data_IF_207569635461
#
_entry.id   IF_207569635461
#
_cell.length_a   1.000
_cell.length_b   1.000
_cell.length_c   1.000
_cell.angle_alpha   90.00
_cell.angle_beta   90.00
_cell.angle_gamma   90.00
#
_symmetry.space_group_name_H-M   'P 1'
#
loop_
_entity.id
_entity.type
_entity.pdbx_description
1 polymer ?
#
# COMPACT_ATOMS: atom_id res chain seq x y z
N UNK A 1 4.12 2.56 -2.63
CA UNK A 1 3.43 1.10 -2.41
C UNK A 1 4.47 0.48 -1.17
N UNK A 2 3.76 -0.65 -0.83
CA UNK A 2 4.18 -1.10 0.54
C UNK A 2 3.43 -2.37 0.69
N UNK A 3 3.62 -3.87 0.59
CA UNK A 3 2.93 -5.14 0.73
C UNK A 3 4.05 -5.54 2.56
N UNK A 4 2.67 -6.46 2.97
CA UNK A 4 3.29 -7.29 4.11
C UNK A 4 2.92 -8.36 4.34
N UNK A 5 3.09 -9.21 4.68
CA UNK A 5 2.66 -10.97 5.09
C UNK A 5 3.41 -11.52 6.68
N UNK A 6 2.40 -11.45 7.62
CA UNK A 6 2.69 -12.28 8.93
C UNK A 6 1.28 -13.23 9.46
N UNK A 7 2.24 -14.47 9.98
CA UNK A 7 1.32 -15.01 11.26
C UNK A 7 0.91 -14.43 12.19
N UNK A 8 -0.66 -14.63 12.60
CA UNK A 8 -1.04 -14.00 14.12
C UNK A 8 -1.32 -13.02 14.32
N UNK A 9 -0.36 -12.27 13.29
CA UNK A 9 -1.22 -10.54 13.84
C UNK A 9 -2.31 -10.75 13.21
N UNK A 10 -3.22 -9.78 13.85
CA UNK A 10 -4.69 -9.02 13.68
C UNK A 10 -4.12 -8.18 12.17
N UNK A 11 -5.39 -7.95 12.13
CA UNK A 11 -5.44 -7.29 10.39
C UNK A 11 -5.14 -5.88 10.61
N UNK A 12 -5.66 -5.02 11.81
CA UNK A 12 -5.05 -3.74 12.03
C UNK A 12 -3.64 -3.86 12.42
N UNK A 13 -2.52 -5.02 13.13
CA UNK A 13 -1.22 -4.54 13.38
C UNK A 13 -0.61 -4.81 11.57
N UNK A 14 -1.13 -5.84 11.41
CA UNK A 14 -0.77 -5.72 9.75
C UNK A 14 -0.77 -4.97 8.54
N UNK A 15 -1.74 -4.04 8.86
CA UNK A 15 -2.18 -2.62 8.21
C UNK A 15 -1.03 -1.21 8.46
N UNK A 16 -1.21 -1.25 9.77
CA UNK A 16 -0.25 -0.63 10.37
C UNK A 16 1.32 -0.64 10.36
N UNK A 17 1.60 -1.79 10.27
CA UNK A 17 3.03 -1.76 9.58
C UNK A 17 3.43 -1.79 8.35
N UNK A 18 2.52 -2.47 7.46
CA UNK A 18 2.67 -1.87 5.94
C UNK A 18 2.45 -0.81 5.75
N UNK A 19 1.54 0.60 6.59
CA UNK A 19 1.61 1.89 6.09
C UNK A 19 2.67 2.35 6.53
N UNK A 20 3.52 1.94 8.16
CA UNK A 20 4.41 2.79 8.52
C UNK A 20 5.65 2.30 7.36
N UNK A 21 5.62 0.95 6.65
CA UNK A 21 6.41 0.97 5.99
C UNK A 21 6.74 1.64 4.64
N UNK A 22 5.19 1.76 3.89
CA UNK A 22 5.13 2.64 2.63
C UNK A 22 5.69 4.04 3.21
N UNK A 23 4.94 4.61 4.16
CA UNK A 23 5.63 5.83 4.85
C UNK A 23 7.07 5.84 5.08
N UNK A 24 7.73 5.03 5.39
CA UNK A 24 9.15 4.96 5.69
C UNK A 24 9.78 5.20 3.74
N UNK A 25 9.36 4.24 2.90
CA UNK A 25 10.05 4.30 2.00
C UNK A 25 9.97 5.30 0.88
N UNK A 26 8.79 5.99 0.84
CA UNK A 26 8.44 7.10 0.97
C UNK A 26 9.28 8.65 1.44
N UNK A 27 9.54 8.88 2.65
CA UNK A 27 10.29 9.67 3.60
C UNK A 27 11.78 9.71 3.18
N UNK A 28 12.04 8.36 2.84
CA UNK A 28 13.46 8.38 2.28
C UNK A 28 14.03 8.76 0.96
N UNK A 29 13.03 8.11 0.04
CA UNK A 29 12.88 8.80 -1.54
C UNK A 29 12.73 10.14 -1.15
N UNK A 30 12.19 10.69 -0.32
CA UNK A 30 12.00 12.82 -0.28
C UNK A 30 13.27 13.10 0.84
N UNK A 31 14.49 12.26 0.98
CA UNK A 31 15.77 12.68 2.09
C UNK A 31 15.60 12.80 3.33
N UNK A 32 14.85 12.34 3.86
CA UNK A 32 14.57 12.29 5.54
C UNK A 32 15.00 11.19 5.97
N UNK A 33 16.42 11.20 6.84
CA UNK A 33 16.56 9.98 7.18
C UNK A 33 15.49 9.06 7.97
N UNK A 34 15.78 7.79 7.98
CA UNK A 34 15.06 6.75 8.25
C UNK A 34 16.08 6.38 9.84
N UNK A 35 15.27 6.33 11.13
CA UNK A 35 15.68 6.44 12.29
C UNK A 35 14.76 4.79 12.92
N UNK A 36 15.47 3.34 12.61
CA UNK A 36 14.84 2.14 12.81
C UNK A 36 14.44 2.43 14.82
N UNK A 37 15.39 2.89 15.39
CA UNK A 37 15.35 3.24 17.15
C UNK A 37 13.89 4.11 17.28
N UNK A 38 13.49 4.66 16.61
CA UNK A 38 12.46 5.82 17.05
C UNK A 38 11.04 4.69 16.67
N UNK A 39 10.11 4.90 17.25
CA UNK A 39 8.64 4.26 17.20
C UNK A 39 8.12 4.97 16.54
N UNK A 40 6.71 4.47 16.12
CA UNK A 40 5.53 5.55 14.69
C UNK A 40 5.43 6.85 15.05
N UNK A 41 4.99 7.41 16.53
CA UNK A 41 4.87 9.18 16.66
C UNK A 41 6.00 9.22 16.76
N UNK A 42 6.78 9.11 17.10
CA UNK A 42 8.09 10.31 16.78
C UNK A 42 8.63 10.47 14.73
N UNK A 43 8.47 9.26 14.27
CA UNK A 43 8.83 8.88 12.78
C UNK A 43 7.70 10.23 12.36
N UNK A 44 6.27 9.90 13.07
CA UNK A 44 5.23 11.26 12.85
C UNK A 44 5.64 12.44 12.60
N UNK A 45 6.08 12.32 13.89
CA UNK A 45 6.50 14.07 13.69
C UNK A 45 7.63 14.64 13.21
N UNK A 46 8.59 13.79 13.04
CA UNK A 46 9.56 13.98 12.26
C UNK A 46 9.07 14.17 10.45
N UNK A 47 8.17 13.43 10.15
CA UNK A 47 7.48 13.67 8.96
C UNK A 47 6.70 14.83 8.51
N UNK A 48 5.99 15.16 10.10
CA UNK A 48 5.39 16.64 10.10
C UNK A 48 6.78 17.80 10.13
N UNK A 49 7.06 18.01 10.84
CA UNK A 49 7.99 19.13 11.11
C UNK A 49 9.26 18.80 9.95
N UNK A 50 9.24 17.91 8.71
CA UNK A 50 9.95 18.34 7.46
C UNK A 50 9.46 19.24 6.54
N UNK A 51 7.85 20.01 6.46
CA UNK A 51 7.07 20.14 5.69
C UNK A 51 6.38 19.73 4.44
N UNK A 52 6.58 18.09 4.81
CA UNK A 52 6.35 17.11 3.83
C UNK A 52 5.10 16.56 4.62
N UNK A 53 3.47 16.77 4.12
CA UNK A 53 2.37 16.13 4.53
C UNK A 53 2.56 14.60 4.04
N UNK A 54 3.35 13.92 4.50
CA UNK A 54 2.66 11.89 4.23
C UNK A 54 1.78 11.87 4.77
N UNK A 55 0.52 11.35 4.16
CA UNK A 55 -0.34 10.41 4.25
C UNK A 55 -0.32 9.17 3.70
N UNK A 56 -0.95 7.92 4.19
CA UNK A 56 -0.72 6.63 4.33
C UNK A 56 -1.89 6.12 4.65
N UNK A 57 -2.55 5.12 3.79
CA UNK A 57 -3.80 4.32 3.73
C UNK A 57 -3.55 2.77 3.58
N UNK A 58 -3.96 2.03 4.05
CA UNK A 58 -3.99 0.29 3.95
C UNK A 58 -4.97 -0.27 3.45
N UNK A 59 -4.94 -1.65 2.88
CA UNK A 59 -6.23 -2.39 2.45
C UNK A 59 -5.77 -3.57 2.91
N UNK A 60 -5.99 -4.06 4.30
CA UNK A 60 -5.48 -5.67 4.84
C UNK A 60 -6.55 -6.33 5.25
N UNK A 61 -6.11 -7.67 4.64
CA UNK A 61 -7.31 -8.71 5.18
C UNK A 61 -6.65 -9.60 6.29
N UNK A 62 -7.30 -10.42 7.10
CA UNK A 62 -6.74 -11.29 7.78
C UNK A 62 -7.96 -12.45 8.06
N UNK A 63 -7.73 -13.96 7.94
CA UNK A 63 -8.41 -14.73 8.26
C UNK A 63 -7.62 -15.93 9.17
N UNK A 64 -8.96 -16.31 10.73
CA UNK A 64 -8.03 -17.46 11.21
C UNK A 64 -8.63 -18.83 10.09
N UNK A 65 -7.73 -20.06 10.36
CA UNK A 65 -7.37 -20.84 9.34
C UNK A 65 -8.64 -21.65 9.93
N UNK A 66 -9.10 -22.47 8.55
CA UNK A 66 -10.47 -23.58 9.06
C UNK A 66 -10.00 -24.79 10.09
N UNK A 67 -10.84 -24.57 10.70
CA UNK A 67 -10.74 -25.52 11.65
C UNK A 67 -10.67 -27.03 11.71
N UNK A 68 -11.24 -27.63 10.25
CA UNK A 68 -10.59 -29.13 9.45
C UNK A 68 -9.50 -29.16 8.86
N UNK A 69 -8.99 -28.04 9.17
CA UNK A 69 -7.51 -27.95 8.47
C UNK A 69 -7.48 -28.13 7.01
N UNK A 70 -8.28 -27.17 6.34
CA UNK A 70 -8.58 -27.08 5.00
C UNK A 70 -7.39 -25.49 4.59
N UNK A 71 -6.79 -25.45 3.27
CA UNK A 71 -5.75 -23.95 3.11
C UNK A 71 -6.93 -22.84 3.30
N UNK A 72 -6.37 -22.30 3.89
CA UNK A 72 -6.85 -20.58 4.06
C UNK A 72 -5.73 -19.50 3.68
N UNK A 73 -5.95 -19.01 2.48
CA UNK A 73 -5.34 -17.81 2.30
C UNK A 73 -5.73 -16.37 2.11
N UNK A 74 -5.27 -15.16 2.61
CA UNK A 74 -5.53 -14.34 2.41
C UNK A 74 -4.52 -13.70 1.43
N UNK A 75 -5.16 -12.44 0.92
CA UNK A 75 -4.84 -11.62 -0.47
C UNK A 75 -5.39 -9.93 -0.07
N UNK A 76 -4.19 -9.10 -0.46
CA UNK A 76 -4.74 -7.47 -0.61
C UNK A 76 -3.51 -6.98 -1.95
N UNK A 77 -3.84 -6.84 -2.48
CA UNK A 77 -3.24 -5.64 -3.83
C UNK A 77 -3.74 -4.24 -3.72
N UNK A 78 -2.88 -3.35 -4.32
CA UNK A 78 -2.99 -2.68 -5.11
C UNK A 78 -2.83 -2.47 -6.81
N UNK A 79 -4.07 -2.42 -7.36
CA UNK A 79 -4.23 -2.33 -8.65
C UNK A 79 -4.19 -0.82 -9.21
N UNK A 80 -2.91 -0.78 -10.10
CA UNK A 80 -3.36 0.55 -11.11
C UNK A 80 -3.61 0.54 -12.20
N UNK A 81 -5.02 1.10 -12.17
CA UNK A 81 -5.70 1.45 -14.06
C UNK A 81 -4.66 2.55 -14.40
N UNK A 82 -4.46 2.08 -15.93
CA UNK A 82 -4.02 2.68 -16.53
C UNK A 82 -4.76 3.07 -17.74
N UNK A 83 -4.97 4.09 -18.32
CA UNK A 83 -5.74 5.01 -19.23
C UNK A 83 -5.21 4.24 -20.45
N UNK A 84 -6.09 3.50 -20.99
CA UNK A 84 -5.37 2.90 -22.57
C UNK A 84 -6.26 3.79 -23.64
N UNK A 85 -5.16 3.91 -24.80
CA UNK A 85 -5.50 4.64 -25.93
C UNK A 85 -7.18 3.76 -26.44
N UNK A 86 -7.83 5.17 -26.26
CA UNK A 86 -9.20 5.03 -27.17
C UNK A 86 -9.23 4.25 -28.48
N UNK A 87 -9.32 3.07 -28.75
CA UNK A 87 -9.66 2.57 -30.03
C UNK A 87 -10.78 3.61 -31.01
N UNK A 88 -9.98 4.00 -31.92
CA UNK A 88 -10.45 4.91 -33.16
C UNK A 88 -11.99 4.08 -33.45
N UNK A 89 -12.85 3.95 -33.29
CA UNK A 89 -14.08 3.64 -33.52
C UNK A 89 -14.59 4.50 -34.32
N UNK A 90 -14.70 4.17 -35.68
CA UNK A 90 -15.73 4.85 -36.71
C UNK A 90 -14.85 6.01 -37.53
N UNK A 91 -13.81 5.49 -38.29
CA UNK A 91 -13.80 6.08 -39.54
C UNK A 91 -14.73 5.65 -40.96
N UNK A 92 -15.53 6.27 -40.82
CA UNK A 92 -16.43 5.92 -42.23
C UNK A 92 -15.45 5.93 -43.40
N UNK A 93 -15.01 4.71 -44.16
CA UNK A 93 -14.26 4.92 -45.19
C UNK A 93 -15.27 6.03 -46.05
N UNK A 94 -14.79 7.15 -46.48
CA UNK A 94 -15.85 7.65 -47.98
C UNK A 94 -15.76 6.98 -49.30
N UNK A 95 -16.46 6.43 -49.73
CA UNK A 95 -16.66 5.71 -50.56
C UNK A 95 -15.87 6.71 -51.89
N UNK A 96 -15.46 6.56 -52.51
CA UNK A 96 -14.85 7.01 -53.93
C UNK A 96 -15.45 6.34 -54.84
#
# INVERSE_FOLDING_TARGET
MSEHHSFGDTEERAGDYAEDLAATMLATTLGIEFDSSKDWDEREKQYKASGKFITTSNVTQSAQGHKEGLWTTVLASAVFVLEGEQAMENQKTPLI
#
